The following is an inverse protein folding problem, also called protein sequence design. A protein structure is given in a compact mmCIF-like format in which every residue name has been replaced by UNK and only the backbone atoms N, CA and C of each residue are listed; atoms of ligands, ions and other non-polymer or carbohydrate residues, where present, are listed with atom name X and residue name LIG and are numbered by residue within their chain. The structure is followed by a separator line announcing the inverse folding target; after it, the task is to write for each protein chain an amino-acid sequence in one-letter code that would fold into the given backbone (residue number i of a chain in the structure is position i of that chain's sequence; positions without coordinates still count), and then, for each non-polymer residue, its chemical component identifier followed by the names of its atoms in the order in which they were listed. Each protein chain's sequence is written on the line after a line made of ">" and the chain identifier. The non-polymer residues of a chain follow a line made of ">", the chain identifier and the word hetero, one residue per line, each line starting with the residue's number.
data_IF_940231357009
#
_entry.id   IF_940231357009
#
_cell.length_a   1.000
_cell.length_b   1.000
_cell.length_c   1.000
_cell.angle_alpha   90.00
_cell.angle_beta   90.00
_cell.angle_gamma   90.00
#
_symmetry.space_group_name_H-M   'P 1'
#
loop_
_entity.id
_entity.type
_entity.pdbx_description
1 polymer ?
#
# COMPACT_ATOMS: atom_id res chain seq x y z
N UNK A 1 -6.62 -16.57 -7.33
CA UNK A 1 -7.07 -16.14 -6.73
C UNK A 1 -6.75 -14.33 -6.49
N UNK A 2 -7.48 -13.75 -6.31
CA UNK A 2 -7.73 -12.28 -5.90
C UNK A 2 -7.39 -12.40 -4.70
N UNK A 3 -6.17 -11.23 -4.04
CA UNK A 3 -5.95 -10.80 -2.66
C UNK A 3 -7.03 -11.18 -1.97
N UNK A 4 -7.96 -10.33 -2.03
CA UNK A 4 -9.46 -9.72 -1.48
C UNK A 4 -9.85 -11.46 -1.29
N UNK A 5 -10.11 -12.18 -1.72
CA UNK A 5 -10.84 -13.74 -1.86
C UNK A 5 -9.84 -14.68 -1.18
N UNK A 6 -8.45 -14.20 -1.52
CA UNK A 6 -7.49 -14.59 -0.51
C UNK A 6 -7.54 -14.85 1.30
N UNK A 7 -7.59 -13.54 1.71
CA UNK A 7 -7.67 -12.46 2.41
C UNK A 7 -9.11 -13.16 3.68
N UNK A 8 -10.09 -12.79 2.57
CA UNK A 8 -11.26 -13.36 3.18
C UNK A 8 -11.39 -14.82 3.83
N UNK A 9 -10.47 -15.70 2.57
CA UNK A 9 -10.79 -17.08 3.05
C UNK A 9 -9.92 -17.54 4.46
N UNK A 10 -8.34 -16.63 4.48
CA UNK A 10 -8.14 -17.12 5.90
C UNK A 10 -8.60 -16.87 6.96
N UNK A 11 -9.12 -15.76 6.81
CA UNK A 11 -9.98 -15.30 8.09
C UNK A 11 -11.03 -16.20 8.68
N UNK A 12 -11.72 -16.37 7.10
CA UNK A 12 -12.42 -17.58 7.63
C UNK A 12 -12.34 -19.05 8.13
N UNK A 13 -11.15 -19.29 7.30
CA UNK A 13 -10.50 -20.84 7.71
C UNK A 13 -9.65 -20.35 9.53
N UNK A 14 -9.31 -19.34 9.86
CA UNK A 14 -8.85 -19.23 11.01
C UNK A 14 -9.90 -19.24 11.90
N UNK A 15 -11.61 -18.47 11.75
CA UNK A 15 -12.65 -18.16 12.53
C UNK A 15 -13.15 -20.13 12.37
N UNK A 16 -13.13 -20.70 11.59
CA UNK A 16 -13.26 -22.20 11.60
C UNK A 16 -12.82 -23.02 12.80
N UNK A 17 -11.02 -22.94 12.54
CA UNK A 17 -10.69 -23.58 13.29
C UNK A 17 -10.12 -23.50 14.45
N UNK A 18 -10.96 -22.44 15.26
CA UNK A 18 -10.94 -21.83 16.71
C UNK A 18 -9.21 -20.81 16.52
N UNK A 19 -8.61 -20.20 15.36
CA UNK A 19 -7.20 -19.91 15.75
C UNK A 19 -7.78 -17.99 15.84
N UNK A 20 -7.83 -17.33 17.13
CA UNK A 20 -7.78 -16.20 17.23
C UNK A 20 -9.18 -15.93 16.95
N UNK A 21 -10.43 -16.82 16.80
CA UNK A 21 -11.99 -16.46 16.55
C UNK A 21 -12.18 -15.28 17.20
N UNK A 22 -12.47 -15.50 18.40
CA UNK A 22 -13.13 -14.03 19.23
C UNK A 22 -12.28 -13.18 18.43
N UNK A 23 -11.12 -12.59 18.34
CA UNK A 23 -10.79 -11.19 17.94
C UNK A 23 -10.95 -11.46 16.46
N UNK A 24 -10.99 -11.93 15.59
CA UNK A 24 -11.10 -12.42 14.12
C UNK A 24 -12.74 -11.90 13.56
N UNK A 25 -13.59 -12.18 14.49
CA UNK A 25 -15.04 -12.26 14.55
C UNK A 25 -15.42 -10.72 15.03
N UNK A 26 -14.69 -10.04 16.00
CA UNK A 26 -14.86 -8.66 16.49
C UNK A 26 -14.39 -7.88 15.22
N UNK A 27 -13.59 -8.49 15.05
CA UNK A 27 -12.62 -7.05 14.06
C UNK A 27 -12.99 -7.43 12.70
N UNK A 28 -13.39 -8.60 11.53
CA UNK A 28 -13.07 -9.23 10.56
C UNK A 28 -12.70 -8.05 9.35
N UNK A 29 -13.77 -7.20 9.53
CA UNK A 29 -13.65 -5.85 9.13
C UNK A 29 -12.68 -5.25 8.35
N UNK A 30 -12.19 -4.64 9.89
CA UNK A 30 -10.84 -3.79 9.67
C UNK A 30 -9.42 -4.69 9.56
N UNK A 31 -9.52 -6.47 10.14
CA UNK A 31 -8.49 -6.85 9.69
C UNK A 31 -8.29 -7.34 8.13
N UNK A 32 -9.38 -7.30 7.50
CA UNK A 32 -9.27 -7.79 5.77
C UNK A 32 -8.94 -6.20 5.28
N UNK A 33 -9.87 -5.19 5.70
CA UNK A 33 -9.60 -4.21 5.30
C UNK A 33 -8.38 -3.87 5.61
N UNK A 34 -7.35 -3.83 6.46
CA UNK A 34 -5.85 -3.60 6.94
C UNK A 34 -5.00 -4.25 5.99
N UNK A 35 -5.08 -6.00 6.05
CA UNK A 35 -4.82 -6.61 5.09
C UNK A 35 -4.71 -6.60 3.71
N UNK A 36 -5.70 -5.98 3.17
CA UNK A 36 -5.75 -5.74 1.89
C UNK A 36 -5.13 -4.47 1.01
N UNK A 37 -5.40 -3.02 2.41
CA UNK A 37 -4.96 -1.96 1.76
C UNK A 37 -3.85 -0.97 2.52
N UNK A 38 -3.43 -1.56 3.93
CA UNK A 38 -2.47 -0.87 4.72
C UNK A 38 -1.46 -0.50 3.76
N UNK A 39 -0.86 -1.23 2.93
CA UNK A 39 0.28 -1.41 2.34
C UNK A 39 0.65 -1.83 0.70
N UNK A 40 0.21 -0.63 -0.48
CA UNK A 40 0.45 -0.95 -1.97
C UNK A 40 1.83 -0.32 -1.77
N UNK A 41 2.86 -1.48 -1.52
CA UNK A 41 4.32 -1.19 -2.24
C UNK A 41 3.95 -0.47 -3.39
N UNK A 42 3.43 -1.04 -4.86
CA UNK A 42 3.60 -0.46 -5.85
C UNK A 42 3.18 0.73 -6.19
N UNK A 43 2.07 1.44 -5.59
CA UNK A 43 1.71 2.28 -5.56
C UNK A 43 2.71 3.73 -4.61
N UNK A 44 3.11 2.89 -3.86
CA UNK A 44 4.26 3.82 -2.91
C UNK A 44 5.28 3.90 -4.28
N UNK A 45 5.84 3.05 -4.33
CA UNK A 45 7.11 3.55 -5.36
C UNK A 45 6.78 4.04 -6.27
N UNK A 46 5.65 4.31 -6.88
CA UNK A 46 4.79 5.11 -8.37
C UNK A 46 4.99 6.57 -7.64
N UNK A 47 4.93 6.77 -6.82
CA UNK A 47 4.76 8.13 -6.02
C UNK A 47 6.23 8.56 -5.94
N UNK A 48 6.90 7.94 -5.31
CA UNK A 48 8.52 7.90 -5.21
C UNK A 48 9.16 7.93 -6.01
N UNK A 49 9.04 7.37 -7.16
CA UNK A 49 9.75 7.66 -8.39
C UNK A 49 9.21 8.84 -9.29
N UNK A 50 7.70 9.28 -9.08
CA UNK A 50 6.95 10.62 -9.34
C UNK A 50 7.93 11.74 -8.86
N UNK A 51 8.17 11.83 -7.45
CA UNK A 51 8.42 13.04 -6.77
C UNK A 51 9.71 12.99 -7.23
N UNK A 52 10.94 12.03 -7.26
CA UNK A 52 12.08 12.12 -7.83
C UNK A 52 11.94 12.80 -8.92
N UNK A 53 10.92 12.38 -10.28
CA UNK A 53 11.41 12.97 -11.54
C UNK A 53 11.05 14.55 -11.49
N UNK A 54 10.11 14.99 -10.73
CA UNK A 54 9.43 16.45 -10.97
C UNK A 54 10.81 17.11 -10.18
N UNK A 55 11.05 16.70 -8.77
CA UNK A 55 12.54 17.35 -8.38
C UNK A 55 13.85 17.26 -9.41
N UNK A 56 14.20 16.38 -10.12
CA UNK A 56 14.89 16.90 -10.88
C UNK A 56 14.70 17.02 -11.90
N UNK A 57 13.67 17.61 -12.68
CA UNK A 57 13.09 18.50 -13.67
C UNK A 57 13.43 19.99 -12.97
N UNK A 58 13.49 20.06 -11.82
CA UNK A 58 13.04 21.71 -11.25
C UNK A 58 14.48 21.65 -10.90
N UNK A 59 15.13 21.38 -10.37
CA UNK A 59 16.64 21.04 -9.88
C UNK A 59 17.52 21.24 -11.76
N UNK A 60 17.04 20.77 -12.59
CA UNK A 60 18.03 20.99 -13.84
C UNK A 60 17.31 22.37 -14.72
N UNK A 61 16.05 22.85 -14.39
CA UNK A 61 15.74 24.02 -14.74
C UNK A 61 16.35 25.18 -14.02
N UNK A 62 16.25 25.35 -12.62
CA UNK A 62 17.00 26.22 -11.77
C UNK A 62 18.46 26.24 -12.70
N UNK A 63 19.04 25.00 -12.36
CA UNK A 63 20.63 25.31 -12.78
C UNK A 63 20.48 25.56 -14.32
N UNK A 64 19.87 26.01 -15.06
CA UNK A 64 19.74 25.89 -16.84
C UNK A 64 19.61 27.31 -16.49
N UNK A 65 18.68 28.10 -15.64
CA UNK A 65 18.57 29.65 -15.61
C UNK A 65 19.88 30.18 -15.04
N UNK A 66 20.39 29.94 -13.79
CA UNK A 66 21.83 29.81 -13.32
C UNK A 66 22.31 30.30 -14.00
N UNK A 67 23.09 28.96 -14.80
CA UNK A 67 24.26 29.07 -16.03
C UNK A 67 24.00 29.70 -17.37
N UNK A 68 22.91 30.38 -17.24
CA UNK A 68 22.29 31.40 -18.24
C UNK A 68 22.86 32.78 -18.37
N UNK A 69 22.13 33.25 -17.07
CA UNK A 69 22.64 34.85 -16.89
C UNK A 69 24.27 34.70 -16.30
#
# INVERSE_FOLDING_TARGET
>A
MPLDDAVQKAVTECIQENILADFLKKNQAEVIAMSIFEYDKVEEEKKLRKAEFDTGVEQGFKQGVEQGD
#
